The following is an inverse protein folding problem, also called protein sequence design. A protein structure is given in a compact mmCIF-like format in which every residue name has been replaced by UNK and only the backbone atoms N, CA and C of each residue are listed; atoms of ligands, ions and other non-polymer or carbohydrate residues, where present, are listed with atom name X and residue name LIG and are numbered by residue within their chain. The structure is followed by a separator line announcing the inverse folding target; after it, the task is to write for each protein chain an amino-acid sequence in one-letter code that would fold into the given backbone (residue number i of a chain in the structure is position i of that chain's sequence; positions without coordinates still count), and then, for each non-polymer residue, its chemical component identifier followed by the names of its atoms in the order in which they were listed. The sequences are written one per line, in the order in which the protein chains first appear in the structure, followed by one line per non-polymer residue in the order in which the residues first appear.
data_IF_188009979260
#
_entry.id   IF_188009979260
#
_cell.length_a   1.000
_cell.length_b   1.000
_cell.length_c   1.000
_cell.angle_alpha   90.00
_cell.angle_beta   90.00
_cell.angle_gamma   90.00
#
_symmetry.space_group_name_H-M   'P 1'
#
loop_
_entity.id
_entity.type
_entity.pdbx_description
1 polymer ?
#
# COMPACT_ATOMS: atom_id res chain seq x y z
N UNK A 1 25.75 15.25 15.03
CA UNK A 1 25.79 13.61 14.55
C UNK A 1 25.10 12.67 15.39
N UNK A 2 23.91 13.12 14.76
CA UNK A 2 22.92 11.67 15.00
C UNK A 2 22.09 11.37 13.73
N UNK A 3 22.76 11.26 12.36
CA UNK A 3 22.13 11.19 11.39
C UNK A 3 22.20 9.52 11.19
N UNK A 4 23.05 8.73 11.67
CA UNK A 4 23.03 7.39 11.53
C UNK A 4 21.80 6.91 12.68
N UNK A 5 21.35 7.01 13.18
CA UNK A 5 20.64 6.69 14.58
C UNK A 5 18.92 6.85 14.03
N UNK A 6 19.27 8.16 13.11
CA UNK A 6 17.26 8.85 12.46
C UNK A 6 17.13 7.93 10.85
N UNK A 7 18.48 7.29 10.25
CA UNK A 7 18.36 6.28 9.17
C UNK A 7 17.73 5.36 9.40
N UNK A 8 18.37 4.98 10.69
CA UNK A 8 17.76 3.15 10.90
C UNK A 8 16.71 3.38 11.15
N UNK A 9 16.34 3.97 12.57
CA UNK A 9 14.78 3.86 12.75
C UNK A 9 13.88 4.37 11.30
N UNK A 10 14.47 5.33 10.38
CA UNK A 10 13.53 5.49 9.20
C UNK A 10 13.38 3.87 8.64
N UNK A 11 14.30 3.19 8.57
CA UNK A 11 14.50 2.11 7.74
C UNK A 11 14.04 1.57 8.44
N UNK A 12 13.65 1.13 9.54
CA UNK A 12 13.09 -0.07 10.10
C UNK A 12 11.61 0.15 10.22
N UNK A 13 11.13 2.09 10.60
CA UNK A 13 9.63 2.28 10.53
C UNK A 13 9.37 1.91 8.54
N UNK A 14 10.12 2.43 7.66
CA UNK A 14 9.95 2.01 6.47
C UNK A 14 9.40 0.50 5.99
N UNK A 15 10.74 -0.39 6.71
CA UNK A 15 9.73 -1.83 6.98
C UNK A 15 8.61 -2.34 7.51
N UNK A 16 8.36 -2.42 8.37
CA UNK A 16 7.52 -2.17 9.52
C UNK A 16 5.87 -1.76 8.48
N UNK A 17 6.10 -0.23 7.90
CA UNK A 17 5.04 -0.59 7.20
C UNK A 17 4.43 -0.66 5.94
N UNK A 18 5.72 -1.08 4.99
CA UNK A 18 5.80 -1.93 4.20
C UNK A 18 4.97 -3.48 4.54
N UNK A 19 5.22 -4.04 5.59
CA UNK A 19 4.64 -5.43 6.39
C UNK A 19 3.10 -4.95 6.67
N UNK A 20 2.86 -4.01 7.27
CA UNK A 20 1.52 -3.48 7.51
C UNK A 20 0.69 -3.15 6.05
N UNK A 21 1.23 -2.93 5.33
CA UNK A 21 0.56 -2.53 3.93
C UNK A 21 -0.25 -3.29 3.34
N UNK A 22 1.32 -4.67 3.16
CA UNK A 22 0.82 -5.76 2.30
C UNK A 22 -0.15 -6.72 2.92
N UNK A 23 -0.27 -6.46 4.32
CA UNK A 23 -1.08 -7.38 5.22
C UNK A 23 -2.15 -6.51 4.96
N UNK A 24 -2.28 -5.23 4.61
CA UNK A 24 -3.53 -4.64 4.82
C UNK A 24 -4.55 -4.44 3.66
N UNK A 25 -3.42 -5.09 2.42
CA UNK A 25 -4.00 -5.10 1.20
C UNK A 25 -4.45 -6.42 1.32
N UNK A 26 -4.26 -7.15 1.91
CA UNK A 26 -4.80 -9.27 1.81
C UNK A 26 -6.30 -8.65 2.71
N UNK A 27 -6.55 -8.29 3.71
CA UNK A 27 -6.98 -7.82 4.10
C UNK A 27 -8.76 -6.88 3.49
N UNK A 28 -8.12 -6.41 2.96
CA UNK A 28 -8.85 -5.41 1.92
C UNK A 28 -9.67 -6.65 0.99
N UNK A 29 -8.50 -6.92 0.26
CA UNK A 29 -9.10 -8.26 -0.71
C UNK A 29 -10.15 -9.41 -0.19
N UNK A 30 -9.55 -9.65 1.45
CA UNK A 30 -10.72 -10.61 2.23
C UNK A 30 -12.21 -9.66 2.55
N UNK A 31 -12.01 -8.64 2.85
CA UNK A 31 -13.79 -8.01 3.40
C UNK A 31 -13.75 -8.03 2.04
N UNK A 32 -13.74 -7.54 0.68
CA UNK A 32 -14.52 -7.55 -0.04
C UNK A 32 -15.13 -8.96 -0.90
N UNK A 33 -14.66 -10.01 -0.34
CA UNK A 33 -14.65 -11.21 -0.26
C UNK A 33 -16.27 -11.45 0.94
N UNK A 34 -16.07 -11.53 1.69
CA UNK A 34 -17.19 -10.88 2.72
C UNK A 34 -18.20 -11.00 2.14
N UNK A 35 -18.11 -9.36 1.43
CA UNK A 35 -18.95 -8.29 0.99
C UNK A 35 -19.59 -9.07 -0.34
N UNK A 36 -19.02 -9.74 -1.02
CA UNK A 36 -19.23 -11.01 -2.06
C UNK A 36 -20.60 -12.14 -1.70
N UNK A 37 -19.87 -13.15 -0.32
CA UNK A 37 -19.98 -14.40 -0.70
C UNK A 37 -20.83 -14.85 0.56
N UNK A 38 -20.87 -13.65 1.69
CA UNK A 38 -21.35 -13.55 2.94
C UNK A 38 -22.63 -12.61 3.40
N UNK A 39 -21.90 -11.47 3.24
CA UNK A 39 -23.23 -10.43 3.20
C UNK A 39 -22.86 -9.10 3.29
N UNK A 40 -23.52 -8.78 1.86
CA UNK A 40 -23.25 -7.13 1.62
C UNK A 40 -22.95 -6.16 2.71
N UNK A 41 -23.29 -6.30 3.77
CA UNK A 41 -22.82 -4.77 4.73
C UNK A 41 -21.68 -4.98 5.12
N UNK A 42 -20.54 -5.81 4.99
CA UNK A 42 -19.32 -6.30 4.99
C UNK A 42 -19.00 -4.82 3.86
N UNK A 43 -19.28 -4.68 3.17
CA UNK A 43 -18.77 -3.27 2.27
C UNK A 43 -18.69 -1.87 3.22
N UNK A 44 -19.77 -1.56 3.92
CA UNK A 44 -19.21 -0.79 5.44
C UNK A 44 -17.95 -0.79 5.91
N UNK A 45 -17.01 -2.22 6.24
CA UNK A 45 -16.26 -2.34 6.80
C UNK A 45 -14.74 -2.21 5.79
N UNK A 46 -15.43 -2.81 4.12
CA UNK A 46 -14.22 -2.88 3.15
C UNK A 46 -14.19 -1.19 2.89
N UNK A 47 -15.10 -0.55 2.53
CA UNK A 47 -14.90 0.96 2.19
C UNK A 47 -14.09 1.86 3.66
N UNK A 48 -14.36 1.45 4.93
CA UNK A 48 -14.28 2.23 5.82
C UNK A 48 -12.54 1.99 5.90
N UNK A 49 -12.25 0.55 6.16
CA UNK A 49 -10.77 0.41 6.48
C UNK A 49 -9.93 0.71 5.23
N UNK A 50 -10.27 1.10 3.99
CA UNK A 50 -9.37 1.54 2.86
C UNK A 50 -9.26 2.83 3.34
N UNK A 51 -9.96 3.86 3.87
CA UNK A 51 -9.15 4.95 4.33
C UNK A 51 -8.26 5.07 4.89
N UNK A 52 -8.15 3.85 6.57
CA UNK A 52 -7.26 4.19 7.01
C UNK A 52 -5.88 3.23 6.36
N UNK A 53 -5.74 2.41 5.64
CA UNK A 53 -5.11 2.13 4.80
C UNK A 53 -4.41 3.30 3.65
N UNK A 54 -4.83 4.10 3.59
CA UNK A 54 -4.73 5.00 2.41
C UNK A 54 -3.36 5.93 3.01
N UNK A 55 -3.36 6.30 4.19
CA UNK A 55 -2.51 6.62 5.07
C UNK A 55 -0.99 6.37 5.41
N UNK A 56 -1.04 4.89 5.00
CA UNK A 56 -0.12 3.86 5.49
C UNK A 56 0.82 4.03 4.06
N UNK A 57 0.97 3.95 2.39
CA UNK A 57 1.67 4.40 1.40
C UNK A 57 2.76 5.86 1.45
N UNK A 58 1.34 7.18 2.34
CA UNK A 58 2.13 8.78 2.71
C UNK A 58 3.05 8.27 3.59
N UNK A 59 2.72 7.33 4.41
CA UNK A 59 3.80 7.39 5.63
C UNK A 59 5.44 6.41 5.13
N UNK A 60 5.09 5.89 4.12
CA UNK A 60 6.22 4.72 3.26
C UNK A 60 7.19 6.00 2.89
N UNK A 61 6.40 6.90 2.39
CA UNK A 61 7.17 7.55 1.07
C UNK A 61 7.55 9.01 2.32
N UNK A 62 7.03 9.29 3.13
CA UNK A 62 7.60 10.17 4.01
C UNK A 62 9.29 9.15 4.62
N UNK A 63 8.81 8.44 5.58
CA UNK A 63 10.24 7.47 5.98
C UNK A 63 10.84 6.89 4.97
N UNK A 64 10.32 6.87 3.50
CA UNK A 64 11.68 6.48 2.59
C UNK A 64 12.69 7.78 2.31
N UNK A 65 12.03 8.88 2.33
CA UNK A 65 12.45 9.82 2.26
C UNK A 65 13.73 10.64 3.56
N UNK A 66 12.72 10.70 5.00
CA UNK A 66 13.37 10.95 5.82
C UNK A 66 14.96 10.08 6.52
N UNK A 67 14.09 8.68 5.85
CA UNK A 67 15.89 7.55 6.03
C UNK A 67 16.72 7.84 4.97
N UNK A 68 16.68 8.72 3.72
CA UNK A 68 17.16 9.03 2.79
C UNK A 68 17.54 7.53 2.23
N UNK A 69 16.47 6.42 1.75
CA UNK A 69 16.85 5.21 0.78
C UNK A 69 17.06 6.25 -0.42
N UNK A 70 17.32 4.76 -1.54
CA UNK A 70 17.60 5.20 -2.58
C UNK A 70 16.81 5.54 -3.86
N UNK A 71 16.52 6.43 -4.70
CA UNK A 71 15.65 6.79 -5.31
C UNK A 71 14.56 5.84 -6.13
N UNK A 72 15.27 4.74 -6.06
CA UNK A 72 14.30 3.59 -6.25
C UNK A 72 13.17 2.78 -5.33
N UNK A 73 13.40 2.93 -4.86
CA UNK A 73 12.72 2.73 -3.01
C UNK A 73 11.28 4.04 -3.05
N UNK A 74 12.19 4.74 -2.99
CA UNK A 74 11.11 6.24 -2.85
C UNK A 74 9.92 6.61 -4.01
N UNK A 75 10.40 6.16 -4.93
CA UNK A 75 9.63 6.15 -6.15
C UNK A 75 8.65 4.86 -6.46
N UNK A 76 9.20 3.59 -5.57
CA UNK A 76 8.57 2.80 -5.73
C UNK A 76 7.32 3.34 -4.60
N UNK A 77 7.58 3.64 -3.82
CA UNK A 77 6.73 4.00 -3.01
C UNK A 77 5.47 4.99 -3.01
N UNK A 78 5.87 6.06 -3.71
CA UNK A 78 5.33 7.39 -4.87
C UNK A 78 4.19 6.03 -5.82
N UNK A 79 4.51 4.90 -6.09
CA UNK A 79 3.81 4.30 -7.31
C UNK A 79 3.24 3.96 -6.28
N UNK A 80 3.20 3.00 -5.45
CA UNK A 80 2.11 2.93 -3.92
C UNK A 80 1.13 3.84 -4.33
N UNK A 81 1.24 4.78 -3.46
CA UNK A 81 0.52 5.94 -3.59
C UNK A 81 0.08 6.30 -4.84
N UNK A 82 0.71 6.01 -6.05
CA UNK A 82 -0.65 6.42 -6.99
C UNK A 82 -1.34 5.12 -7.42
N UNK A 83 -0.79 4.28 -7.03
CA UNK A 83 -2.08 3.29 -7.49
C UNK A 83 -2.90 3.37 -6.53
N UNK A 84 -2.89 3.50 -4.90
CA UNK A 84 -4.11 3.79 -3.75
C UNK A 84 -4.91 4.81 -4.45
N UNK A 85 -4.41 5.96 -4.78
CA UNK A 85 -5.30 7.20 -5.47
C UNK A 85 -6.10 6.08 -6.63
N UNK A 86 -5.83 5.27 -7.83
CA UNK A 86 -6.34 4.43 -8.44
C UNK A 86 -7.33 3.57 -8.00
N UNK A 87 -6.93 2.99 -6.90
CA UNK A 87 -8.68 2.17 -6.37
C UNK A 87 -9.34 3.12 -5.95
N UNK A 88 -9.17 4.52 -5.01
CA UNK A 88 -10.29 5.15 -4.91
C UNK A 88 -10.90 5.80 -6.34
N UNK A 89 -10.17 5.99 -7.43
CA UNK A 89 -10.68 6.39 -8.55
C UNK A 89 -11.61 5.31 -8.94
N UNK A 90 -10.97 4.20 -8.80
CA UNK A 90 -11.61 3.09 -9.68
C UNK A 90 -13.31 2.70 -8.84
N UNK A 91 -13.13 2.97 -7.78
CA UNK A 91 -14.51 2.28 -6.63
C UNK A 91 -15.48 3.83 -6.64
N UNK A 92 -14.65 4.90 -6.62
CA UNK A 92 -15.47 6.36 -6.90
C UNK A 92 -16.45 6.85 -7.98
N UNK A 93 -15.49 6.72 -9.04
CA UNK A 93 -16.21 6.76 -10.12
C UNK A 93 -16.32 5.56 -11.03
N UNK A 94 -16.90 4.40 -10.52
CA UNK A 94 -17.75 3.36 -10.63
C UNK A 94 -18.89 3.25 -11.82
N UNK A 95 -20.04 4.23 -11.18
CA UNK A 95 -21.09 4.72 -12.01
C UNK A 95 -21.06 5.14 -13.38
N UNK A 96 -19.64 5.58 -13.64
CA UNK A 96 -19.32 6.90 -14.44
C UNK A 96 -18.17 5.61 -15.86
N UNK A 97 -17.70 5.33 -15.14
CA UNK A 97 -16.51 4.68 -15.89
C UNK A 97 -16.35 3.21 -16.36
N UNK A 98 -17.29 2.42 -15.52
CA UNK A 98 -18.29 0.87 -16.27
C UNK A 98 -17.42 -0.38 -16.01
N UNK A 99 -16.72 -0.59 -17.01
CA UNK A 99 -15.95 -1.40 -17.19
C UNK A 99 -14.50 -1.17 -16.90
N UNK A 100 -14.37 -0.04 -16.68
CA UNK A 100 -12.87 -0.12 -16.56
C UNK A 100 -12.61 0.10 -14.89
N UNK A 101 -14.22 0.32 -14.20
CA UNK A 101 -13.95 -0.01 -12.77
C UNK A 101 -13.14 -1.44 -12.05
N UNK A 102 -13.44 -1.98 -13.28
CA UNK A 102 -12.85 -3.73 -13.21
C UNK A 102 -11.79 -3.92 -12.83
N UNK A 103 -10.91 -2.82 -13.25
CA UNK A 103 -9.44 -2.61 -12.98
C UNK A 103 -9.35 -3.07 -11.45
N UNK A 104 -10.14 -2.51 -10.31
CA UNK A 104 -10.02 -2.11 -8.68
C UNK A 104 -9.32 -3.82 -8.22
N UNK A 105 -9.57 -4.28 -8.48
CA UNK A 105 -9.33 -5.90 -7.75
C UNK A 105 -7.56 -5.90 -9.03
N UNK A 106 -7.99 -5.70 -9.74
CA UNK A 106 -6.34 -5.65 -10.39
C UNK A 106 -5.36 -5.17 -10.35
N UNK A 107 -5.79 -3.61 -9.92
CA UNK A 107 -4.72 -3.04 -8.77
C UNK A 107 -4.58 -3.29 -7.09
N UNK A 108 -5.48 -3.74 -6.97
CA UNK A 108 -5.69 -4.89 -5.52
C UNK A 108 -3.64 -5.27 -5.72
N UNK A 109 -4.20 -6.35 -6.66
CA UNK A 109 -3.18 -7.14 -7.00
C UNK A 109 -1.72 -6.64 -7.05
N UNK A 110 -1.52 -5.81 -8.06
CA UNK A 110 -0.60 -5.18 -8.45
C UNK A 110 0.22 -4.29 -6.79
N UNK A 111 -0.65 -3.88 -6.20
CA UNK A 111 -0.41 -3.25 -4.92
C UNK A 111 0.43 -4.28 -3.81
N UNK A 112 -0.33 -5.52 -3.70
CA UNK A 112 0.48 -6.58 -3.40
C UNK A 112 1.96 -7.01 -3.80
N UNK A 113 1.71 -7.02 -4.94
CA UNK A 113 3.32 -7.53 -5.62
C UNK A 113 4.18 -6.57 -5.41
N UNK A 114 3.52 -5.31 -5.63
CA UNK A 114 4.77 -3.91 -5.70
C UNK A 114 5.32 -4.17 -4.53
N UNK A 115 4.12 -4.02 -3.38
CA UNK A 115 4.70 -4.03 -1.74
C UNK A 115 5.76 -5.24 -1.33
N UNK A 116 5.63 -6.36 -1.76
CA UNK A 116 6.29 -7.65 -1.68
C UNK A 116 7.58 -7.55 -2.24
N UNK A 117 7.56 -6.71 -3.78
CA UNK A 117 9.10 -6.20 -4.52
C UNK A 117 10.03 -4.92 -3.29
N UNK A 118 9.01 -4.58 -2.65
CA UNK A 118 9.68 -3.61 -1.96
C UNK A 118 10.33 -4.58 -0.95
N UNK A 119 9.79 -5.07 -0.02
CA UNK A 119 9.74 -5.93 0.92
C UNK A 119 11.26 -6.54 1.21
N UNK A 120 10.75 -7.37 -0.55
CA UNK A 120 12.08 -8.37 -0.58
C UNK A 120 13.56 -7.69 -0.99
N UNK A 121 13.70 -6.22 -2.06
CA UNK A 121 14.82 -5.49 -2.38
C UNK A 121 15.29 -4.93 -0.80
N UNK A 122 14.11 -4.49 0.13
CA UNK A 122 15.31 -4.00 1.55
C UNK A 122 15.54 -5.05 2.44
N UNK A 123 15.12 -6.29 2.06
CA UNK A 123 16.14 -7.06 3.16
C UNK A 123 17.64 -7.97 2.35
N UNK A 124 17.35 -7.56 0.91
CA UNK A 124 18.36 -8.04 0.14
C UNK A 124 20.05 -6.78 0.20
N UNK A 125 19.54 -5.10 0.36
CA UNK A 125 19.85 -4.24 0.72
C UNK A 125 20.28 -4.56 2.14
N UNK A 126 20.18 -5.45 3.05
CA UNK A 126 20.47 -5.44 4.60
C UNK A 126 21.32 -6.28 4.72
N UNK A 127 21.98 -7.57 4.01
CA UNK A 127 22.34 -8.56 4.36
C UNK A 127 23.81 -8.60 2.93
N UNK A 128 24.73 -7.54 2.35
CA UNK A 128 25.22 -7.13 2.06
C UNK A 128 25.93 -5.89 2.46
#
# INVERSE_FOLDING_TARGET
MNDGRYSRIGRIGFMALAWVFAVSVLLQVFFAGLALFVDSDNWTIHGGFARVLAVVPLLMLAFAWIARLPGRQIGRSAGLLGMVIGMFLTAVLSPKIGALSALHPVIALMMFWACAGIIRASRQASSG
#
